data_IF_930639458633
#
_entry.id   IF_930639458633
#
_cell.length_a   1.000
_cell.length_b   1.000
_cell.length_c   1.000
_cell.angle_alpha   90.00
_cell.angle_beta   90.00
_cell.angle_gamma   90.00
#
_symmetry.space_group_name_H-M   'P 1'
#
loop_
_entity.id
_entity.type
_entity.pdbx_description
1 polymer ?
#
# COMPACT_ATOMS: atom_id res chain seq x y z
N UNK A 1 3.19 -22.45 7.26
CA UNK A 1 2.15 -21.49 7.74
C UNK A 1 2.96 -20.55 6.89
N UNK A 2 1.95 -19.57 6.42
CA UNK A 2 2.06 -18.20 5.61
C UNK A 2 2.03 -17.23 6.91
N UNK A 3 3.40 -16.53 6.22
CA UNK A 3 3.92 -15.39 6.88
C UNK A 3 2.52 -14.11 6.99
N UNK A 4 2.51 -13.35 7.97
CA UNK A 4 1.56 -12.12 7.60
C UNK A 4 1.88 -11.36 6.65
N UNK A 5 1.38 -10.74 5.81
CA UNK A 5 1.33 -9.80 4.71
C UNK A 5 1.11 -8.29 5.18
N UNK A 6 2.36 -7.62 4.41
CA UNK A 6 2.63 -6.29 5.04
C UNK A 6 1.37 -5.47 3.35
N UNK A 7 0.92 -4.08 3.84
CA UNK A 7 0.46 -3.10 2.74
C UNK A 7 1.89 -2.96 2.50
N UNK A 8 2.14 -2.73 1.11
CA UNK A 8 3.77 -2.05 0.46
C UNK A 8 2.55 -0.38 0.15
N UNK A 9 3.03 0.45 0.15
CA UNK A 9 2.80 1.92 -0.61
C UNK A 9 3.78 2.79 -1.15
N UNK A 10 3.86 2.93 -2.36
CA UNK A 10 4.82 4.63 -2.42
C UNK A 10 3.66 5.60 -2.55
N UNK A 11 4.15 6.34 -1.39
CA UNK A 11 3.07 7.39 -1.55
C UNK A 11 4.01 8.84 -1.71
N UNK A 12 3.50 8.41 -3.14
CA UNK A 12 4.63 9.87 -3.97
C UNK A 12 2.76 11.10 -4.27
N UNK A 13 2.23 11.03 -2.68
CA UNK A 13 1.62 12.30 -2.59
C UNK A 13 1.72 13.15 -2.03
N UNK A 14 2.09 14.29 -2.63
CA UNK A 14 2.71 15.39 -1.60
C UNK A 14 1.65 15.39 -0.31
N UNK A 15 2.13 16.21 0.82
CA UNK A 15 1.19 16.30 2.28
C UNK A 15 0.98 17.84 2.12
N UNK A 16 0.31 18.48 1.46
CA UNK A 16 -0.17 20.24 1.15
C UNK A 16 -0.60 20.69 2.57
N UNK A 17 -1.36 19.66 3.50
CA UNK A 17 -1.49 20.07 4.58
C UNK A 17 -1.75 18.85 5.27
N UNK A 18 -2.27 18.86 6.78
CA UNK A 18 -2.44 17.90 7.80
C UNK A 18 -3.45 16.67 7.44
N UNK A 19 -4.24 17.53 6.81
CA UNK A 19 -5.41 16.02 5.90
C UNK A 19 -4.99 15.22 4.50
N UNK A 20 -3.72 15.67 4.22
CA UNK A 20 -3.41 15.35 2.60
C UNK A 20 -2.86 13.71 2.91
N UNK A 21 -2.93 13.34 4.16
CA UNK A 21 -2.78 12.12 3.88
C UNK A 21 -3.68 11.30 4.88
N UNK A 22 -4.54 11.41 5.51
CA UNK A 22 -5.95 11.34 6.53
C UNK A 22 -6.24 9.95 5.94
N UNK A 23 -6.44 9.13 4.51
CA UNK A 23 -6.41 8.56 3.92
C UNK A 23 -5.74 7.26 4.21
N UNK A 24 -4.45 7.13 4.38
CA UNK A 24 -3.54 6.15 4.97
C UNK A 24 -3.90 6.36 6.65
N UNK A 25 -3.64 7.21 7.14
CA UNK A 25 -3.60 7.58 8.44
C UNK A 25 -4.65 6.85 9.81
N UNK A 26 -6.30 7.08 8.54
CA UNK A 26 -7.42 6.10 9.23
C UNK A 26 -7.37 5.02 8.86
N UNK A 27 -6.73 4.16 7.58
CA UNK A 27 -6.41 2.64 7.65
C UNK A 27 -5.16 2.21 8.68
N UNK A 28 -4.12 2.87 8.65
CA UNK A 28 -3.01 2.83 9.74
C UNK A 28 -3.95 2.55 10.71
N UNK A 29 -4.90 3.56 11.72
CA UNK A 29 -5.24 3.38 12.71
C UNK A 29 -6.73 2.41 13.18
N UNK A 30 -7.65 2.48 12.13
CA UNK A 30 -8.36 0.93 11.98
C UNK A 30 -7.64 -0.35 12.16
N UNK A 31 -6.62 -0.35 11.28
CA UNK A 31 -5.72 -1.67 11.61
C UNK A 31 -4.61 -1.73 12.47
N UNK A 32 -4.61 -1.88 13.46
CA UNK A 32 -3.19 -1.52 14.42
C UNK A 32 -2.24 -2.94 14.09
N UNK A 33 -2.42 -4.24 13.65
CA UNK A 33 -2.18 -5.53 13.95
C UNK A 33 -1.63 -5.34 12.40
N UNK A 34 -1.98 -4.72 11.10
CA UNK A 34 -1.67 -4.62 9.58
C UNK A 34 -0.40 -3.84 9.73
N UNK A 35 0.87 -4.13 8.67
CA UNK A 35 1.51 -3.56 8.87
C UNK A 35 1.76 -3.00 7.77
N UNK A 36 2.12 -1.49 8.06
CA UNK A 36 2.54 -0.72 6.38
C UNK A 36 3.96 -0.40 6.52
N UNK A 37 4.73 -0.73 4.76
CA UNK A 37 5.52 -0.42 4.58
C UNK A 37 5.33 0.64 3.55
N UNK A 38 5.62 2.20 4.07
CA UNK A 38 5.17 3.41 3.34
C UNK A 38 6.31 4.17 3.04
N UNK A 39 6.85 4.02 1.36
CA UNK A 39 7.30 5.05 0.56
C UNK A 39 7.60 6.53 0.69
N UNK A 40 8.17 7.62 1.10
CA UNK A 40 8.06 8.68 0.75
C UNK A 40 9.62 8.83 0.11
N UNK A 41 9.27 10.22 -0.32
CA UNK A 41 9.79 10.91 -1.35
C UNK A 41 9.95 12.37 -1.44
N UNK A 42 10.11 12.69 -0.52
CA UNK A 42 10.93 14.34 -0.11
C UNK A 42 11.56 14.73 -1.06
N UNK A 43 12.33 16.19 -1.40
CA UNK A 43 13.24 16.78 -1.61
C UNK A 43 14.24 16.60 -0.82
N UNK A 44 15.18 15.92 -1.37
CA UNK A 44 16.67 15.79 -0.69
C UNK A 44 18.03 17.01 -0.88
N UNK A 45 17.54 18.03 -1.52
CA UNK A 45 18.21 18.79 -1.63
C UNK A 45 18.50 19.62 -0.76
N UNK A 46 17.46 19.39 0.35
CA UNK A 46 18.32 20.07 1.89
C UNK A 46 18.32 19.08 2.63
N UNK A 47 19.26 19.70 3.99
CA UNK A 47 19.36 18.38 4.85
C UNK A 47 18.02 17.54 5.62
N UNK A 48 17.44 18.54 5.55
CA UNK A 48 15.49 18.73 6.14
C UNK A 48 14.71 18.90 5.08
N UNK A 49 13.37 17.96 5.01
CA UNK A 49 12.68 18.51 4.10
C UNK A 49 11.74 19.70 4.47
N UNK A 50 10.98 20.03 4.00
CA UNK A 50 10.22 21.27 4.16
C UNK A 50 8.89 20.72 4.86
N UNK A 51 8.39 22.19 5.73
CA UNK A 51 7.73 22.47 6.91
C UNK A 51 6.34 20.89 6.73
N UNK A 52 6.00 20.77 5.80
CA UNK A 52 4.69 19.89 5.02
C UNK A 52 5.26 18.47 5.66
N UNK A 53 6.03 18.03 4.92
CA UNK A 53 7.07 16.48 4.89
C UNK A 53 7.19 16.09 6.39
N UNK A 54 8.19 17.74 7.35
CA UNK A 54 7.96 17.66 8.49
C UNK A 54 6.83 17.22 9.36
N UNK A 55 5.55 17.85 9.37
CA UNK A 55 4.36 17.58 9.78
C UNK A 55 4.29 16.24 9.53
N UNK A 56 4.00 16.22 8.20
CA UNK A 56 2.92 14.74 7.88
C UNK A 56 4.02 13.82 8.47
N UNK A 57 5.49 13.72 8.10
CA UNK A 57 6.04 12.29 8.85
C UNK A 57 6.58 12.23 10.35
N UNK A 58 6.14 13.29 10.92
CA UNK A 58 6.16 13.75 12.41
C UNK A 58 4.88 12.71 13.05
N UNK A 59 3.91 13.03 12.30
CA UNK A 59 2.06 12.21 12.43
C UNK A 59 2.45 10.93 12.11
N UNK A 60 2.82 10.04 11.25
CA UNK A 60 2.83 9.11 10.57
C UNK A 60 3.98 8.41 11.17
N UNK A 61 5.05 8.27 12.03
CA UNK A 61 5.91 7.75 12.81
C UNK A 61 5.55 7.94 14.46
N UNK A 62 4.01 8.48 14.43
CA UNK A 62 3.55 7.55 15.83
C UNK A 62 2.73 6.16 15.90
N UNK A 63 2.66 5.92 14.96
CA UNK A 63 2.28 4.53 14.40
C UNK A 63 3.01 3.78 14.39
N UNK A 64 2.96 2.43 14.88
CA UNK A 64 4.02 1.71 15.68
C UNK A 64 3.63 0.61 14.58
N UNK A 65 2.48 0.33 13.80
CA UNK A 65 2.43 -0.20 12.68
C UNK A 65 2.85 0.18 11.48
N UNK A 66 3.78 1.15 11.27
CA UNK A 66 3.84 1.78 9.89
C UNK A 66 5.21 1.92 9.80
N UNK A 67 5.98 1.21 8.78
CA UNK A 67 7.87 1.22 8.84
C UNK A 67 7.69 2.62 7.08
N UNK A 68 8.23 3.30 7.84
CA UNK A 68 8.77 4.49 6.78
C UNK A 68 10.29 4.05 6.20
N UNK A 69 10.06 4.25 4.73
CA UNK A 69 10.56 4.43 3.78
C UNK A 69 11.62 5.19 2.87
N UNK A 70 12.59 5.45 2.98
CA UNK A 70 12.96 6.66 1.98
C UNK A 70 13.29 6.36 1.08
N UNK A 71 12.94 7.24 -0.53
CA UNK A 71 12.98 6.73 -1.86
C UNK A 71 14.23 7.13 -2.44
N UNK A 72 15.20 5.87 -3.22
CA UNK A 72 16.26 6.56 -3.19
C UNK A 72 16.08 5.74 -5.37
N UNK A 73 16.17 6.51 -6.26
CA UNK A 73 16.27 5.78 -7.43
C UNK A 73 17.67 5.09 -7.97
N UNK A 74 18.10 3.96 -8.81
CA UNK A 74 19.37 3.70 -8.85
C UNK A 74 19.41 3.99 -10.54
N UNK A 75 18.69 3.52 -11.24
CA UNK A 75 18.54 3.39 -12.93
C UNK A 75 19.29 2.74 -13.45
N UNK A 76 18.60 1.46 -12.75
CA UNK A 76 18.73 0.16 -13.31
C UNK A 76 20.21 -0.09 -13.04
N UNK A 77 21.14 0.30 -11.93
CA UNK A 77 23.01 -0.41 -11.78
C UNK A 77 23.76 0.92 -12.30
N UNK A 78 23.19 1.97 -12.89
CA UNK A 78 24.08 3.15 -13.21
C UNK A 78 23.96 3.89 -12.96
N UNK A 79 23.44 4.91 -12.01
CA UNK A 79 23.66 5.84 -11.06
C UNK A 79 24.54 5.32 -10.25
N UNK A 80 25.35 6.65 -9.61
CA UNK A 80 26.65 6.35 -9.04
C UNK A 80 26.26 6.39 -7.45
N UNK A 81 27.11 5.04 -6.85
CA UNK A 81 27.19 4.98 -5.83
C UNK A 81 27.45 6.10 -4.75
N UNK A 82 27.97 7.16 -4.65
CA UNK A 82 28.60 7.87 -4.35
C UNK A 82 27.19 8.67 -3.95
N UNK A 83 26.30 9.29 -5.07
CA UNK A 83 25.28 10.19 -5.42
C UNK A 83 23.83 9.37 -4.27
N UNK A 84 24.15 7.94 -4.78
CA UNK A 84 23.16 7.23 -3.84
C UNK A 84 23.56 7.07 -2.16
N UNK A 85 24.72 7.08 -1.18
CA UNK A 85 25.25 6.78 0.01
C UNK A 85 24.78 8.13 0.18
N UNK A 86 25.06 9.51 -0.39
CA UNK A 86 24.63 10.93 -0.23
C UNK A 86 23.16 11.03 0.46
N UNK A 87 21.94 10.60 -0.36
CA UNK A 87 20.55 10.27 -0.74
C UNK A 87 20.63 9.74 1.05
N UNK A 88 20.93 8.60 0.94
CA UNK A 88 20.96 7.48 1.91
C UNK A 88 21.46 8.47 3.67
N UNK A 89 22.78 8.95 3.36
CA UNK A 89 22.99 9.68 4.57
C UNK A 89 22.02 10.87 5.25
N UNK A 90 21.43 11.49 4.23
CA UNK A 90 20.52 12.77 4.38
C UNK A 90 19.20 11.78 5.24
N UNK A 91 18.70 10.76 4.62
CA UNK A 91 17.61 10.31 5.69
C UNK A 91 18.32 9.50 6.88
N UNK A 92 20.05 9.30 6.88
CA UNK A 92 20.42 8.41 8.22
C UNK A 92 20.58 10.04 9.75
N UNK A 93 20.59 10.90 8.89
CA UNK A 93 20.59 12.36 10.07
C UNK A 93 19.51 12.51 10.35
N UNK A 94 18.35 12.44 9.81
CA UNK A 94 17.08 12.55 10.55
C UNK A 94 16.44 11.85 11.73
N UNK A 95 17.24 10.63 12.30
CA UNK A 95 17.56 10.44 13.32
C UNK A 95 17.85 11.41 14.53
N UNK A 96 18.18 12.38 14.02
CA UNK A 96 18.46 13.68 15.38
C UNK A 96 17.62 14.77 15.41
N UNK A 97 16.40 14.47 14.31
CA UNK A 97 15.79 15.65 13.94
C UNK A 97 14.39 15.66 14.93
N UNK A 98 14.09 16.81 15.66
CA UNK A 98 13.06 17.21 16.60
C UNK A 98 12.14 18.38 15.37
N UNK A 99 10.83 17.88 15.08
CA UNK A 99 10.11 16.78 15.54
C UNK A 99 10.67 15.12 14.38
N UNK A 100 10.19 14.04 15.29
CA UNK A 100 10.40 12.55 14.42
C UNK A 100 10.19 12.18 13.40
N UNK A 101 10.94 12.33 12.25
CA UNK A 101 11.11 12.67 11.36
C UNK A 101 11.58 11.40 10.32
N UNK A 102 12.25 11.06 11.17
CA UNK A 102 13.46 9.23 10.91
C UNK A 102 12.56 8.66 10.13
N UNK A 103 12.98 8.00 9.08
CA UNK A 103 12.66 6.61 8.20
C UNK A 103 13.30 5.27 9.16
N UNK A 104 12.80 4.43 8.34
CA UNK A 104 13.21 3.04 9.02
C UNK A 104 13.96 2.37 7.88
N UNK A 105 14.18 2.76 6.84
CA UNK A 105 15.07 2.30 6.13
C UNK A 105 14.89 2.91 4.63
N UNK A 106 15.64 2.24 3.56
CA UNK A 106 15.33 2.82 2.38
C UNK A 106 14.72 1.81 1.39
N UNK A 107 14.02 2.38 0.06
CA UNK A 107 13.50 1.36 -0.71
C UNK A 107 14.16 2.42 -2.39
N UNK A 108 15.19 1.19 -2.29
CA UNK A 108 16.15 1.33 -3.94
C UNK A 108 14.89 0.93 -5.52
N UNK A 109 14.67 2.45 -5.27
CA UNK A 109 13.96 2.07 -6.84
C UNK A 109 14.32 1.93 -8.14
N UNK A 110 14.04 1.31 -9.59
CA UNK A 110 14.96 0.91 -10.39
C UNK A 110 16.09 0.28 -10.62
N UNK A 111 16.14 -0.17 -9.19
CA UNK A 111 17.13 -1.93 -9.36
C UNK A 111 17.55 -2.51 -10.44
N UNK A 112 18.65 -2.75 -10.66
CA UNK A 112 19.21 -3.79 -11.92
C UNK A 112 18.36 -5.63 -11.72
N UNK A 113 17.64 -5.86 -12.25
CA UNK A 113 17.54 -7.71 -12.25
C UNK A 113 18.55 -8.23 -12.67
N UNK A 114 19.05 -8.22 -13.58
CA UNK A 114 20.68 -8.93 -13.67
C UNK A 114 21.52 -9.48 -12.49
N UNK A 115 21.73 -10.48 -12.75
CA UNK A 115 22.68 -10.73 -11.32
C UNK A 115 24.17 -10.22 -11.57
N UNK A 116 24.73 -9.82 -12.82
CA UNK A 116 25.42 -8.75 -12.67
C UNK A 116 26.03 -8.21 -11.67
N UNK A 117 25.19 -7.67 -11.38
CA UNK A 117 24.69 -5.76 -10.70
C UNK A 117 25.00 -6.55 -9.22
N UNK A 118 25.08 -8.05 -8.56
CA UNK A 118 25.14 -8.34 -7.33
C UNK A 118 26.28 -6.91 -6.45
N UNK A 119 27.37 -7.05 -7.00
CA UNK A 119 27.97 -5.98 -6.12
C UNK A 119 27.73 -4.83 -6.11
N UNK A 120 26.74 -3.87 -7.04
CA UNK A 120 26.61 -2.57 -6.76
C UNK A 120 25.49 -3.11 -5.99
N UNK A 121 24.51 -4.11 -6.10
CA UNK A 121 23.26 -3.92 -4.85
C UNK A 121 23.81 -4.28 -3.55
N UNK A 122 24.79 -4.82 -3.26
CA UNK A 122 25.44 -5.30 -2.00
C UNK A 122 26.42 -4.09 -1.66
N UNK A 123 26.85 -3.39 -2.30
CA UNK A 123 27.18 -2.16 -1.78
C UNK A 123 26.21 -1.14 -1.47
N UNK A 124 25.36 -0.94 -1.68
CA UNK A 124 24.10 0.19 -1.97
C UNK A 124 23.27 -0.41 -0.32
N UNK A 125 23.08 -1.94 -0.31
CA UNK A 125 22.28 -2.41 1.18
C UNK A 125 23.25 -2.37 2.24
N UNK A 126 24.72 -2.60 1.82
CA UNK A 126 25.85 -2.61 3.02
C UNK A 126 25.71 -1.25 3.61
N UNK A 127 25.51 -0.09 3.01
CA UNK A 127 25.59 1.06 3.24
C UNK A 127 24.53 1.60 4.25
N UNK A 128 23.28 1.30 3.62
CA UNK A 128 22.17 1.31 4.40
C UNK A 128 22.16 0.48 6.08
N UNK A 129 22.51 -0.65 5.88
CA UNK A 129 22.91 -1.28 7.05
C UNK A 129 23.91 -1.02 8.05
N UNK A 130 25.23 -0.22 7.47
CA UNK A 130 25.89 0.24 8.19
C UNK A 130 25.71 1.86 8.56
N UNK A 131 24.84 2.76 8.13
CA UNK A 131 24.56 4.54 8.12
C UNK A 131 23.66 4.34 8.87
N UNK A 132 22.27 4.01 8.65
CA UNK A 132 21.35 3.97 9.48
C UNK A 132 20.83 3.28 11.46
N UNK A 133 20.47 4.19 11.48
CA UNK A 133 20.23 3.63 13.24
C UNK A 133 20.06 1.80 13.13
N UNK A 134 20.65 1.56 14.36
CA UNK A 134 20.48 0.13 14.21
C UNK A 134 18.26 0.06 14.84
N UNK A 135 17.73 -0.77 14.07
CA UNK A 135 16.35 -0.84 14.42
C UNK A 135 16.00 -0.07 12.73
N UNK A 136 16.28 0.80 12.30
CA UNK A 136 15.64 1.50 11.31
C UNK A 136 16.62 0.87 10.02
N UNK A 137 16.39 -0.25 9.64
CA UNK A 137 17.87 -0.56 8.71
C UNK A 137 17.23 -1.46 7.46
N UNK A 138 15.52 -1.30 7.29
CA UNK A 138 14.64 -1.67 6.46
C UNK A 138 15.52 -1.46 5.05
N UNK A 139 15.92 -2.65 4.15
CA UNK A 139 16.36 -2.79 2.49
C UNK A 139 14.98 -3.09 1.66
N UNK A 140 14.80 -2.61 0.64
CA UNK A 140 13.53 -2.48 0.19
C UNK A 140 14.21 -2.35 -1.17
N UNK A 141 14.05 -3.22 -2.33
CA UNK A 141 14.52 -3.45 -3.90
C UNK A 141 13.61 -3.48 -4.84
N UNK A 142 13.53 -2.67 -5.55
CA UNK A 142 11.97 -2.37 -6.59
C UNK A 142 13.13 -2.71 -8.16
N UNK A 143 12.99 -3.89 -8.60
CA UNK A 143 13.41 -4.34 -9.53
C UNK A 143 12.30 -4.47 -11.08
N UNK A 144 10.88 -4.36 -9.93
CA UNK A 144 9.78 -4.83 -10.96
C UNK A 144 9.29 -5.60 -11.46
N UNK A 145 10.42 -6.81 -11.40
CA UNK A 145 10.51 -8.01 -11.98
C UNK A 145 11.08 -9.28 -11.51
N UNK A 146 10.94 -10.46 -11.30
CA UNK A 146 11.45 -11.37 -10.94
C UNK A 146 13.27 -11.51 -11.11
N UNK A 147 13.46 -11.69 -9.77
CA UNK A 147 15.80 -11.67 -10.18
C UNK A 147 15.82 -13.25 -9.52
N UNK A 148 17.06 -13.25 -9.54
CA UNK A 148 17.64 -14.30 -8.69
C UNK A 148 17.87 -14.45 -7.72
N UNK A 149 18.09 -15.88 -7.14
CA UNK A 149 17.45 -15.95 -5.63
C UNK A 149 18.68 -15.18 -4.62
N UNK A 150 19.69 -14.51 -5.37
CA UNK A 150 21.12 -14.25 -4.45
C UNK A 150 21.05 -12.43 -4.22
N UNK A 151 19.82 -12.19 -5.13
CA UNK A 151 19.17 -10.71 -4.45
C UNK A 151 18.38 -10.56 -3.37
N UNK A 152 18.08 -11.89 -2.94
CA UNK A 152 17.23 -11.69 -1.13
C UNK A 152 18.01 -11.86 -0.21
N UNK A 153 19.30 -12.20 -0.66
CA UNK A 153 20.27 -11.94 0.68
C UNK A 153 20.50 -10.37 0.99
N UNK A 154 20.43 -9.58 -0.09
CA UNK A 154 20.47 -8.68 0.34
C UNK A 154 19.39 -7.20 0.20
N UNK A 155 18.47 -8.04 0.87
CA UNK A 155 17.04 -7.02 1.16
C UNK A 155 16.67 -7.39 2.24
N UNK A 156 15.61 -6.42 2.63
CA UNK A 156 14.17 -7.12 3.49
C UNK A 156 13.36 -7.60 2.97
N UNK A 157 13.23 -6.70 1.48
CA UNK A 157 11.81 -7.05 0.74
C UNK A 157 12.27 -6.58 -1.03
N UNK A 158 11.53 -7.40 -1.66
CA UNK A 158 12.24 -7.12 -3.12
C UNK A 158 10.70 -7.23 -3.98
N UNK A 159 10.62 -6.21 -4.59
CA UNK A 159 9.73 -5.85 -5.27
C UNK A 159 9.92 -6.76 -6.75
N UNK A 160 8.64 -7.74 -7.13
CA UNK A 160 9.31 -8.45 -8.04
C UNK A 160 8.19 -8.71 -9.23
N UNK A 161 7.06 -7.68 -9.15
CA UNK A 161 6.09 -7.30 -9.90
C UNK A 161 5.32 -6.14 -9.93
N UNK A 162 5.65 -4.95 -10.75
CA UNK A 162 5.44 -3.51 -11.03
C UNK A 162 4.49 -3.34 -12.22
N UNK A 163 3.24 -3.51 -12.59
CA UNK A 163 2.63 -3.54 -13.97
C UNK A 163 0.76 -2.94 -13.42
N UNK A 164 0.58 -3.00 -14.63
CA UNK A 164 -1.28 -2.47 -15.24
C UNK A 164 -1.76 -4.00 -14.29
N UNK A 165 -3.07 -3.85 -14.23
CA UNK A 165 -4.00 -5.44 -13.98
C UNK A 165 -4.11 -6.00 -15.22
N UNK A 166 -3.94 -5.44 -16.81
CA UNK A 166 -4.66 -6.01 -17.49
C UNK A 166 -2.69 -7.09 -18.15
N UNK A 167 -2.03 -6.18 -17.92
CA UNK A 167 -0.14 -7.39 -17.47
C UNK A 167 -0.55 -8.06 -16.34
N UNK A 168 -1.13 -8.02 -15.75
CA UNK A 168 -1.04 -9.23 -14.21
C UNK A 168 -1.55 -10.88 -14.84
N UNK A 169 -0.41 -11.83 -14.79
CA UNK A 169 -0.60 -13.02 -14.94
C UNK A 169 -0.61 -13.71 -13.66
N UNK A 170 -1.67 -13.65 -12.67
CA UNK A 170 -1.85 -14.89 -11.36
C UNK A 170 -0.65 -16.62 -11.72
N UNK A 171 -0.82 -16.69 -12.67
CA UNK A 171 -0.13 -17.76 -12.95
C UNK A 171 1.48 -18.01 -12.50
N UNK A 172 1.83 -16.68 -12.95
CA UNK A 172 3.20 -16.24 -12.67
C UNK A 172 4.10 -16.60 -11.18
N UNK A 173 2.88 -16.47 -10.39
CA UNK A 173 3.27 -16.80 -8.91
C UNK A 173 3.48 -17.96 -8.49
N UNK A 174 3.29 -19.41 -9.98
CA UNK A 174 3.62 -20.43 -9.48
C UNK A 174 5.33 -20.93 -9.95
N UNK A 175 5.81 -19.66 -10.77
CA UNK A 175 6.97 -20.29 -10.91
C UNK A 175 8.10 -19.31 -10.11
N UNK A 176 7.90 -18.80 -9.07
CA UNK A 176 8.72 -18.20 -7.85
C UNK A 176 8.42 -19.76 -6.40
N UNK A 177 9.81 -19.13 -6.13
CA UNK A 177 9.58 -20.46 -4.83
C UNK A 177 9.19 -19.67 -3.89
N UNK A 178 8.09 -20.46 -2.80
CA UNK A 178 7.44 -19.93 -2.46
C UNK A 178 8.36 -19.16 -0.47
N UNK A 179 9.51 -19.49 -0.36
CA UNK A 179 10.79 -18.74 0.15
C UNK A 179 10.90 -17.90 -0.27
N UNK A 180 11.29 -17.35 -1.60
CA UNK A 180 11.45 -16.12 -1.78
C UNK A 180 10.14 -15.37 -1.89
N UNK A 181 8.76 -15.76 -2.10
CA UNK A 181 7.32 -15.21 -1.87
C UNK A 181 7.56 -14.47 -0.48
N UNK A 182 8.06 -15.15 0.18
CA UNK A 182 8.37 -14.73 1.02
C UNK A 182 8.82 -13.20 2.05
N UNK A 183 9.35 -13.07 1.09
CA UNK A 183 10.04 -11.38 0.92
C UNK A 183 9.73 -10.55 -0.58
N UNK A 184 8.97 -11.53 -1.36
CA UNK A 184 8.58 -10.78 -2.36
C UNK A 184 7.50 -9.62 -1.98
N UNK A 185 7.37 -8.79 -2.86
CA UNK A 185 5.89 -7.53 -3.14
C UNK A 185 6.00 -7.75 -4.49
N UNK A 186 4.16 -7.11 -4.64
CA UNK A 186 3.79 -7.07 -6.00
C UNK A 186 3.42 -5.49 -5.74
N UNK A 187 3.34 -4.81 -7.05
CA UNK A 187 2.25 -3.48 -7.22
C UNK A 187 1.90 -3.51 -8.44
N UNK A 188 0.44 -3.95 -8.15
CA UNK A 188 -0.42 -3.96 -9.36
C UNK A 188 -1.85 -2.44 -9.11
N UNK A 189 -1.00 -2.48 -10.41
CA UNK A 189 -1.76 -0.88 -10.84
C UNK A 189 -3.09 -0.66 -11.70
N UNK A 190 -3.66 0.34 -12.13
CA UNK A 190 -4.88 0.39 -13.27
C UNK A 190 -5.97 -0.58 -12.74
N UNK A 191 -6.19 -1.38 -11.50
CA UNK A 191 -7.19 -2.55 -11.34
C UNK A 191 -8.67 -1.52 -11.65
N UNK A 192 -8.78 -2.82 -12.30
CA UNK A 192 -10.50 -2.62 -12.65
C UNK A 192 -11.16 -3.18 -12.51
N UNK A 193 -10.94 -4.19 -11.43
CA UNK A 193 -12.07 -5.00 -10.77
C UNK A 193 -13.06 -4.39 -9.65
N UNK A 194 -14.14 -5.18 -9.57
CA UNK A 194 -14.47 -4.99 -8.06
C UNK A 194 -14.11 -5.28 -6.72
N UNK A 195 -14.38 -4.60 -5.40
CA UNK A 195 -14.01 -4.93 -4.45
C UNK A 195 -13.95 -6.32 -3.61
N UNK A 196 -14.90 -7.24 -4.52
CA UNK A 196 -14.80 -8.54 -4.05
C UNK A 196 -13.16 -9.65 -5.04
N UNK A 197 -13.30 -8.61 -6.43
CA UNK A 197 -12.18 -9.36 -6.94
C UNK A 197 -10.98 -8.60 -6.32
N UNK A 198 -10.80 -7.63 -6.04
CA UNK A 198 -9.41 -7.37 -5.20
C UNK A 198 -9.53 -8.34 -3.71
N UNK A 199 -10.49 -8.38 -3.29
CA UNK A 199 -10.52 -9.52 -1.76
C UNK A 199 -9.87 -10.75 -2.07
N UNK A 200 -10.73 -10.92 -3.29
CA UNK A 200 -10.08 -12.40 -3.86
C UNK A 200 -8.97 -12.77 -4.15
N UNK A 201 -8.28 -11.67 -5.26
CA UNK A 201 -7.07 -11.65 -5.22
C UNK A 201 -5.99 -11.07 -4.15
N UNK A 202 -6.35 -10.48 -3.31
CA UNK A 202 -5.49 -10.04 -1.41
C UNK A 202 -4.91 -11.89 -1.60
N UNK A 203 -6.43 -12.58 -1.25
CA UNK A 203 -6.24 -13.49 -0.33
C UNK A 203 -5.70 -15.01 -1.37
N UNK A 204 -5.47 -14.66 -2.50
CA UNK A 204 -4.50 -15.78 -3.19
C UNK A 204 -3.18 -15.18 -3.47
N UNK A 205 -2.83 -13.98 -3.37
CA UNK A 205 -1.54 -13.43 -3.20
C UNK A 205 -0.88 -13.96 -2.01
N UNK A 206 -1.51 -13.64 -0.47
CA UNK A 206 -1.43 -13.98 0.74
C UNK A 206 -1.32 -15.55 0.99
N UNK A 207 -1.73 -16.24 0.10
CA UNK A 207 -1.97 -17.76 0.81
C UNK A 207 -0.64 -18.15 -0.47
N UNK A 208 -0.10 -17.51 -1.47
CA UNK A 208 1.07 -17.96 -1.91
C UNK A 208 1.87 -17.66 -1.49
N UNK A 209 1.88 -16.88 0.13
CA UNK A 209 3.00 -16.54 1.22
C UNK A 209 3.71 -15.45 0.19
N UNK A 210 2.93 -14.61 -0.40
CA UNK A 210 3.20 -13.25 -0.92
C UNK A 210 3.42 -12.23 0.16
N UNK A 211 4.65 -11.81 0.68
CA UNK A 211 4.88 -10.74 1.74
C UNK A 211 4.14 -9.47 1.64
N UNK A 212 4.43 -8.86 0.46
CA UNK A 212 4.14 -7.36 0.04
C UNK A 212 2.77 -7.12 -0.47
N UNK A 213 1.95 -6.56 -0.45
CA UNK A 213 1.13 -6.16 -1.82
C UNK A 213 0.31 -4.88 -1.87
N UNK A 214 0.37 -4.21 -3.20
CA UNK A 214 -0.61 -3.31 -3.32
C UNK A 214 -1.34 -3.68 -4.34
N UNK A 215 -2.52 -3.37 -4.42
CA UNK A 215 -3.57 -3.54 -5.23
C UNK A 215 -4.57 -2.19 -5.60
N UNK A 216 -4.11 -1.37 -6.49
CA UNK A 216 -4.37 0.28 -6.56
C UNK A 216 -5.42 0.40 -8.17
N UNK A 217 -6.56 1.34 -7.75
CA UNK A 217 -7.47 1.47 -9.37
C UNK A 217 -6.64 2.44 -9.58
N UNK A 218 -5.71 3.10 -9.36
CA UNK A 218 -5.25 4.57 -9.59
C UNK A 218 -4.03 4.15 -10.77
N UNK A 219 -3.88 4.41 -12.01
CA UNK A 219 -2.78 4.37 -12.70
C UNK A 219 -1.13 4.59 -12.20
N UNK A 220 -0.98 5.04 -11.12
CA UNK A 220 0.04 5.58 -10.61
C UNK A 220 0.21 5.64 -9.13
N UNK A 221 0.76 6.28 -8.84
CA UNK A 221 1.60 6.56 -6.87
C UNK A 221 0.95 8.08 -6.56
N UNK A 222 0.27 8.68 -7.63
CA UNK A 222 0.07 10.53 -7.53
C UNK A 222 -1.72 10.36 -6.86
N UNK A 223 -2.57 9.50 -6.68
CA UNK A 223 -3.55 9.36 -6.68
C UNK A 223 -4.22 8.16 -5.97
N UNK A 224 -5.18 8.67 -4.58
CA UNK A 224 -5.98 7.65 -3.70
C UNK A 224 -6.36 6.29 -4.93
N UNK A 225 -6.55 5.25 -4.54
CA UNK A 225 -7.11 4.31 -5.15
C UNK A 225 -8.41 4.60 -4.11
N UNK A 226 -9.86 4.07 -5.46
CA UNK A 226 -11.28 4.50 -4.92
C UNK A 226 -11.05 3.42 -3.80
N UNK A 227 -10.37 2.18 -3.86
CA UNK A 227 -10.79 0.53 -3.54
C UNK A 227 -9.87 0.71 -1.91
N UNK A 228 -8.99 1.79 -1.72
CA UNK A 228 -8.06 2.01 -0.90
C UNK A 228 -8.29 1.04 0.87
N UNK A 229 -9.55 1.92 1.02
CA UNK A 229 -9.65 1.23 2.46
C UNK A 229 -10.11 -0.29 2.54
N UNK A 230 -11.21 -0.81 1.70
CA UNK A 230 -11.66 -2.35 0.94
C UNK A 230 -10.00 -2.76 1.01
N UNK A 231 -9.23 -2.96 0.20
CA UNK A 231 -7.89 -3.37 0.36
C UNK A 231 -6.97 -3.44 1.80
N UNK A 232 -7.21 -2.57 2.50
CA UNK A 232 -7.07 -2.27 3.79
C UNK A 232 -7.25 -3.69 5.04
N UNK A 233 -8.39 -3.73 4.46
CA UNK A 233 -8.56 -4.42 5.43
C UNK A 233 -9.33 -5.95 5.55
N UNK A 234 -9.18 -6.01 3.46
CA UNK A 234 -8.90 -7.76 3.10
C UNK A 234 -7.34 -7.86 4.12
N UNK A 235 -6.42 -7.55 3.41
CA UNK A 235 -5.02 -8.13 3.70
C UNK A 235 -4.70 -7.85 5.34
N UNK A 236 -5.80 -7.36 5.97
CA UNK A 236 -5.70 -7.39 7.95
C UNK A 236 -6.33 -8.78 7.71
N UNK A 237 -7.62 -8.75 7.28
CA UNK A 237 -8.17 -10.18 7.52
C UNK A 237 -7.86 -11.37 7.46
N UNK A 238 -7.01 -11.26 6.02
CA UNK A 238 -6.19 -12.50 5.87
C UNK A 238 -5.08 -12.95 7.00
N UNK A 239 -4.44 -11.85 7.84
CA UNK A 239 -3.64 -12.03 8.55
C UNK A 239 -3.91 -12.73 9.66
N UNK A 240 -5.40 -12.31 9.80
CA UNK A 240 -6.15 -13.19 11.02
C UNK A 240 -6.70 -14.30 11.21
N UNK A 241 -6.38 -15.08 9.65
CA UNK A 241 -6.78 -16.60 9.56
C UNK A 241 -8.39 -15.94 8.94
N UNK A 242 -8.65 -15.80 7.68
CA UNK A 242 -9.83 -15.56 7.26
C UNK A 242 -10.80 -15.69 8.11
N UNK A 243 -11.52 -15.39 8.82
CA UNK A 243 -12.42 -15.45 9.72
C UNK A 243 -13.51 -15.09 8.74
N UNK A 244 -14.89 -15.87 8.06
CA UNK A 244 -15.60 -15.61 7.24
C UNK A 244 -16.75 -14.97 8.06
N UNK A 245 -16.36 -13.69 8.62
CA UNK A 245 -16.86 -12.45 8.83
C UNK A 245 -18.34 -12.66 8.41
N UNK A 246 -19.07 -13.34 8.10
CA UNK A 246 -20.51 -13.78 8.05
C UNK A 246 -20.88 -13.81 9.29
N UNK A 247 -21.42 -12.55 10.12
CA UNK A 247 -21.81 -12.47 11.47
C UNK A 247 -23.38 -12.04 11.28
N UNK A 248 -24.13 -12.76 10.63
CA UNK A 248 -25.39 -12.79 10.90
C UNK A 248 -25.67 -13.00 12.35
N UNK A 249 -26.31 -12.03 13.18
CA UNK A 249 -26.31 -12.14 14.57
C UNK A 249 -27.68 -13.05 14.60
N UNK A 250 -27.01 -14.14 14.69
CA UNK A 250 -28.49 -15.54 15.70
C UNK A 250 -28.13 -15.01 17.22
N UNK A 251 -29.53 -14.11 17.49
CA UNK A 251 -29.54 -13.71 19.02
C UNK A 251 -29.56 -14.94 19.70
N UNK A 252 -28.59 -15.33 20.41
CA UNK A 252 -28.54 -16.61 21.22
C UNK A 252 -29.95 -16.47 22.44
N UNK A 253 -30.49 -17.78 22.52
CA UNK A 253 -31.59 -18.21 23.56
C UNK A 253 -30.58 -18.44 24.14
N UNK A 254 -30.88 -17.26 25.56
CA UNK A 254 -30.67 -17.63 26.97
C UNK A 254 -32.05 -18.07 27.96
N UNK A 255 -31.95 -18.83 27.71
CA UNK A 255 -32.92 -19.79 29.30
C UNK A 255 -32.73 -19.18 30.54
N UNK A 256 -33.60 -18.22 30.94
CA UNK A 256 -33.85 -17.92 32.06
C UNK A 256 -35.29 -17.92 33.37
N UNK A 257 -35.41 -18.83 34.03
CA UNK A 257 -36.72 -19.18 34.33
C UNK A 257 -36.94 -17.73 36.07
N UNK A 258 -37.94 -17.36 36.19
CA UNK A 258 -38.31 -17.52 37.57
C UNK A 258 -39.17 -16.15 37.94
N UNK A 259 -40.10 -15.93 38.10
CA UNK A 259 -41.72 -15.93 38.54
C UNK A 259 -41.33 -14.06 38.83
N UNK A 260 -43.16 -14.33 39.06
CA UNK A 260 -43.31 -12.77 39.57
C UNK A 260 -44.52 -11.48 39.22
N UNK A 261 -46.13 -11.56 38.95
CA UNK A 261 -46.71 -10.84 38.95
C UNK A 261 -46.86 -9.79 38.54
N UNK A 262 -47.82 -8.84 37.96
CA UNK A 262 -48.31 -7.50 38.23
C UNK A 262 -48.99 -7.59 36.81
N UNK A 263 -50.56 -7.50 37.46
CA UNK A 263 -51.74 -7.19 36.63
C UNK A 263 -51.34 -5.50 36.01
N UNK A 264 -52.16 -4.96 35.00
CA UNK A 264 -53.04 -4.20 34.23
C UNK A 264 -52.79 -3.14 33.17
N UNK A 265 -53.54 -3.02 32.06
CA UNK A 265 -53.72 -2.43 31.21
C UNK A 265 -54.68 -2.41 30.26
N UNK A 266 -56.33 -2.53 30.20
CA UNK A 266 -56.64 -2.35 28.73
C UNK A 266 -56.17 -0.77 27.95
N UNK A 267 -56.04 -0.99 26.73
CA UNK A 267 -55.96 0.01 25.64
C UNK A 267 -56.37 0.00 24.26
N UNK A 268 -57.52 0.27 24.18
CA UNK A 268 -58.46 0.42 22.51
C UNK A 268 -57.33 1.48 21.98
N UNK A 269 -56.80 1.19 20.78
CA UNK A 269 -56.67 2.73 19.75
C UNK A 269 -56.37 1.82 18.18
N UNK A 270 -58.07 2.14 17.60
CA UNK A 270 -58.02 2.61 16.30
C UNK A 270 -57.30 3.60 15.55
N UNK A 271 -56.61 3.58 14.70
CA UNK A 271 -55.76 4.23 14.01
C UNK A 271 -55.72 4.33 12.39
N UNK A 272 -56.98 4.04 11.87
CA UNK A 272 -56.92 3.72 10.30
C UNK A 272 -56.16 5.38 9.64
N UNK A 273 -55.20 4.98 8.31
CA UNK A 273 -54.73 5.83 7.81
C UNK A 273 -54.13 5.50 6.47
N UNK A 274 -54.94 5.45 5.67
CA UNK A 274 -55.04 5.56 4.07
C UNK A 274 -54.12 6.51 3.20
N UNK A 275 -52.94 6.22 2.61
CA UNK A 275 -52.21 6.69 1.81
C UNK A 275 -51.80 6.00 0.81
N UNK A 276 -52.58 6.21 -0.50
CA UNK A 276 -52.67 5.87 -1.93
C UNK A 276 -51.27 6.80 -2.35
N UNK A 277 -50.53 6.37 -3.44
CA UNK A 277 -49.55 6.89 -3.80
C UNK A 277 -48.78 6.16 -5.47
N UNK A 278 -49.87 6.09 -6.15
CA UNK A 278 -49.27 5.81 -7.29
C UNK A 278 -48.32 6.65 -8.23
N UNK A 279 -47.43 6.06 -8.93
CA UNK A 279 -46.76 6.43 -9.66
C UNK A 279 -45.49 5.61 -10.71
N UNK A 280 -46.85 5.44 -11.86
CA UNK A 280 -46.59 5.19 -12.94
C UNK A 280 -44.67 5.53 -13.52
N UNK A 281 -44.03 4.63 -14.21
CA UNK A 281 -42.73 5.28 -14.83
C UNK A 281 -42.49 3.95 -15.89
N UNK A 282 -43.70 4.09 -17.23
CA UNK A 282 -42.66 3.17 -18.22
C UNK A 282 -41.41 3.47 -18.47
N UNK A 283 -40.36 3.08 -18.97
CA UNK A 283 -40.54 2.06 -20.03
C UNK A 283 -39.66 1.87 -21.24
N UNK A 284 -38.52 1.05 -21.42
CA UNK A 284 -38.17 0.86 -22.59
C UNK A 284 -36.61 1.57 -22.95
N UNK A 285 -35.59 0.71 -23.29
CA UNK A 285 -34.52 0.66 -24.39
C UNK A 285 -34.88 1.19 -25.52
N UNK A 286 -33.48 1.50 -26.41
CA UNK A 286 -32.20 0.68 -26.42
C UNK A 286 -31.34 2.01 -26.88
N UNK A 287 -29.97 1.74 -27.57
CA UNK A 287 -29.40 1.22 -28.49
C UNK A 287 -27.74 1.52 -28.06
N UNK A 288 -26.99 0.70 -28.81
CA UNK A 288 -25.77 0.37 -29.00
C UNK A 288 -24.73 1.27 -29.91
N UNK A 289 -23.41 1.21 -30.27
CA UNK A 289 -22.35 1.56 -31.30
C UNK A 289 -21.83 2.62 -30.58
N UNK A 290 -19.81 2.79 -30.67
CA UNK A 290 -19.11 1.94 -30.94
C UNK A 290 -18.36 2.71 -31.62
N UNK A 291 -17.06 3.40 -31.58
CA UNK A 291 -15.78 3.43 -32.14
C UNK A 291 -14.89 4.16 -31.30
N UNK A 292 -13.87 3.74 -30.37
CA UNK A 292 -12.60 4.20 -29.97
C UNK A 292 -11.66 3.57 -31.04
N UNK A 293 -11.20 4.35 -31.57
CA UNK A 293 -9.29 4.60 -32.05
C UNK A 293 -8.68 4.62 -30.78
N UNK A 294 -7.64 4.06 -31.11
CA UNK A 294 -6.31 3.70 -29.77
C UNK A 294 -5.54 4.25 -30.64
N UNK A 295 -4.42 5.28 -29.69
CA UNK A 295 -3.42 6.01 -29.47
C UNK A 295 -2.92 5.82 -28.34
N UNK A 296 -1.85 4.75 -28.87
CA UNK A 296 -0.92 4.69 -27.56
C UNK A 296 0.02 5.74 -27.85
N UNK A 297 0.32 6.17 -26.71
CA UNK A 297 1.27 7.06 -26.24
C UNK A 297 2.23 6.57 -24.65
N UNK A 298 3.34 6.05 -24.89
CA UNK A 298 4.38 5.86 -23.83
C UNK A 298 4.92 7.03 -23.64
N UNK A 299 4.51 7.61 -21.87
CA UNK A 299 5.06 8.68 -21.50
C UNK A 299 6.69 8.61 -20.72
N UNK A 300 7.43 8.28 -21.49
CA UNK A 300 8.60 8.78 -20.75
C UNK A 300 8.29 9.69 -19.98
N UNK A 301 8.95 9.86 -18.54
CA UNK A 301 9.22 11.08 -17.38
C UNK A 301 10.13 11.44 -17.58
N UNK A 302 10.45 12.37 -17.97
CA UNK A 302 11.80 13.38 -17.99
C UNK A 302 11.46 14.48 -16.89
N UNK A 303 12.56 14.11 -15.83
CA UNK A 303 12.62 14.96 -14.64
C UNK A 303 13.55 16.33 -15.11
N UNK A 304 12.87 17.29 -15.21
CA UNK A 304 13.37 18.44 -15.69
C UNK A 304 14.45 19.04 -14.84
N UNK A 305 15.85 19.39 -15.06
CA UNK A 305 16.80 19.99 -13.76
C UNK A 305 16.72 21.20 -13.98
N UNK A 306 16.65 21.80 -12.74
CA UNK A 306 16.40 23.46 -12.92
C UNK A 306 17.47 23.92 -13.11
N UNK A 307 17.32 25.13 -14.40
CA UNK A 307 18.34 25.78 -14.90
C UNK A 307 19.03 26.54 -14.06
N UNK A 308 20.37 26.85 -13.59
CA UNK A 308 20.81 28.12 -12.82
C UNK A 308 20.27 29.37 -13.75
N UNK A 309 20.05 30.25 -12.22
CA UNK A 309 20.16 31.43 -12.69
C UNK A 309 21.13 32.53 -12.99
N UNK A 310 21.56 33.09 -13.77
CA UNK A 310 23.24 34.21 -13.47
C UNK A 310 22.53 35.37 -12.96
N UNK A 311 24.08 35.94 -11.80
CA UNK A 311 23.60 37.15 -11.56
C UNK A 311 23.47 38.22 -12.62
#
# INVERSE_FOLDING_TARGET
MVLPAFVFLPLYLYPYNTTSWSTLTSSVAKNPNLSFNVVVAPNLAAAVPDANYISALSDLNTYSNVRTLGYVYTSYGTRNITEIEAEVSVYAGWTTSTPKIAVDGVFFDETPSNPTYLPYLTTISNYVRSTLATGSRYVFLNPGVPVDASVYALADAVNIFEESWANFNQTALRSVDANLLAKSSYAIHDFTGTADQQAALVKTLADSNLAGMLITTSSGYTSWSSLWENFCEEVNDVNQGGGDGGGDGDGGDGDGDGDGDGDGGDGDGDGDGDGDGDGDGDGDSCDDDGDHEDHHHHHHHNYTTPRSVPN
#
